data_IF_880141727078
#
_entry.id   IF_880141727078
#
_cell.length_a   1.000
_cell.length_b   1.000
_cell.length_c   1.000
_cell.angle_alpha   90.00
_cell.angle_beta   90.00
_cell.angle_gamma   90.00
#
_symmetry.space_group_name_H-M   'P 1'
#
loop_
_entity.id
_entity.type
_entity.pdbx_description
1 polymer ?
#
# COMPACT_ATOMS: atom_id res chain seq x y z
N UNK A 1 -6.28 -37.84 31.40
CA UNK A 1 -6.14 -38.20 33.05
C UNK A 1 -6.94 -36.96 33.59
N UNK A 2 -8.09 -36.75 34.36
CA UNK A 2 -8.57 -35.80 35.18
C UNK A 2 -7.89 -35.02 35.83
N UNK A 3 -7.91 -33.84 36.01
CA UNK A 3 -7.57 -32.90 37.23
C UNK A 3 -8.14 -32.83 38.14
N UNK A 4 -7.58 -33.21 39.55
CA UNK A 4 -9.04 -33.17 40.54
C UNK A 4 -8.88 -31.50 41.23
N UNK A 5 -10.53 -31.33 41.31
CA UNK A 5 -10.61 -29.91 41.72
C UNK A 5 -10.38 -30.03 43.28
N UNK A 6 -9.62 -29.39 43.34
CA UNK A 6 -9.15 -28.78 45.07
C UNK A 6 -10.28 -28.04 45.23
N UNK A 7 -11.56 -28.35 45.88
CA UNK A 7 -12.02 -26.96 46.48
C UNK A 7 -11.91 -27.39 47.89
N UNK A 8 -11.45 -26.29 48.22
CA UNK A 8 -11.04 -25.42 49.78
C UNK A 8 -12.15 -24.95 50.46
N UNK A 9 -13.17 -25.02 51.67
CA UNK A 9 -14.22 -24.49 51.74
C UNK A 9 -13.73 -23.12 51.94
N UNK A 10 -14.49 -22.00 50.96
CA UNK A 10 -14.82 -20.23 50.45
C UNK A 10 -15.42 -20.32 49.60
N UNK A 11 -15.76 -18.91 49.13
CA UNK A 11 -16.23 -18.37 48.32
C UNK A 11 -15.44 -17.90 47.30
N UNK A 12 -15.77 -19.10 45.93
CA UNK A 12 -14.76 -19.21 44.62
C UNK A 12 -15.46 -18.02 43.50
N UNK A 13 -15.08 -16.80 43.77
CA UNK A 13 -14.96 -15.77 42.32
C UNK A 13 -14.34 -16.75 41.02
N UNK A 14 -14.65 -17.07 40.32
CA UNK A 14 -14.45 -17.76 39.08
C UNK A 14 -14.84 -16.68 38.20
N UNK A 15 -13.92 -16.19 37.56
CA UNK A 15 -13.93 -15.25 36.17
C UNK A 15 -13.95 -15.93 35.27
N UNK A 16 -14.73 -15.97 33.73
CA UNK A 16 -14.69 -16.40 32.79
C UNK A 16 -14.02 -15.94 31.60
N UNK A 17 -12.37 -16.20 31.62
CA UNK A 17 -11.36 -15.90 31.29
C UNK A 17 -11.77 -15.69 28.90
N UNK A 18 -12.65 -17.06 28.98
CA UNK A 18 -12.98 -17.07 27.79
C UNK A 18 -13.96 -16.40 27.37
N UNK A 19 -14.52 -15.33 28.43
CA UNK A 19 -15.41 -13.87 28.16
C UNK A 19 -14.11 -13.09 27.44
N UNK A 20 -13.65 -13.61 26.63
CA UNK A 20 -12.54 -12.22 26.25
C UNK A 20 -13.44 -10.28 26.22
N UNK A 21 -12.80 -10.00 26.55
CA UNK A 21 -13.26 -8.73 25.84
C UNK A 21 -13.81 -8.88 24.87
N UNK A 22 -15.09 -8.24 25.24
CA UNK A 22 -15.88 -7.25 24.06
C UNK A 22 -15.55 -6.27 24.26
N UNK A 23 -14.14 -5.75 24.02
CA UNK A 23 -13.73 -4.77 23.65
C UNK A 23 -13.92 -3.91 22.31
N UNK A 24 -13.71 -3.16 21.84
CA UNK A 24 -13.84 -2.28 20.76
C UNK A 24 -13.82 -2.86 19.53
N UNK A 25 -14.33 -3.81 18.70
CA UNK A 25 -14.26 -4.31 17.06
C UNK A 25 -12.65 -4.01 16.76
N UNK A 26 -11.93 -4.96 16.33
CA UNK A 26 -10.92 -4.80 15.84
C UNK A 26 -10.89 -3.84 14.52
N UNK A 27 -9.82 -2.92 14.27
CA UNK A 27 -10.20 -1.78 13.34
C UNK A 27 -9.06 -2.34 12.40
N UNK A 28 -9.48 -3.33 11.32
CA UNK A 28 -8.85 -3.73 10.00
C UNK A 28 -9.48 -2.62 9.26
N UNK A 29 -8.52 -1.73 9.14
CA UNK A 29 -8.95 -1.30 8.02
C UNK A 29 -7.80 -1.50 7.06
N UNK A 30 -8.49 -1.99 5.49
CA UNK A 30 -7.67 -2.38 4.31
C UNK A 30 -7.79 -0.97 3.34
N UNK A 31 -6.65 -0.17 2.98
CA UNK A 31 -6.56 0.88 2.60
C UNK A 31 -5.71 0.49 0.97
N UNK A 32 -6.11 1.35 0.20
CA UNK A 32 -5.32 1.56 -1.56
C UNK A 32 -4.73 3.04 -1.28
N UNK A 33 -3.57 2.73 -1.69
CA UNK A 33 -2.98 4.43 -2.03
C UNK A 33 -2.72 4.30 -3.50
N UNK A 34 -3.08 5.56 -4.69
CA UNK A 34 -3.05 5.75 -5.37
C UNK A 34 -2.05 6.35 -5.64
N UNK A 35 -0.96 6.83 -6.77
CA UNK A 35 0.29 7.53 -6.22
C UNK A 35 -0.21 7.56 -8.40
N UNK A 36 1.23 7.89 -8.06
CA UNK A 36 2.09 8.97 -9.76
C UNK A 36 3.05 8.64 -9.68
N UNK A 37 3.83 7.91 -8.67
CA UNK A 37 5.44 7.74 -8.67
C UNK A 37 5.64 6.91 -9.81
N UNK A 38 6.21 7.91 -10.24
CA UNK A 38 7.15 6.88 -11.66
C UNK A 38 7.85 5.70 -11.58
N UNK A 39 7.88 5.34 -10.27
CA UNK A 39 9.20 4.13 -10.29
C UNK A 39 8.48 2.64 -10.37
N UNK A 40 7.54 3.02 -9.81
CA UNK A 40 6.39 1.38 -9.77
C UNK A 40 6.42 0.70 -11.45
N UNK A 41 6.86 -0.27 -11.01
CA UNK A 41 7.05 -1.31 -12.25
C UNK A 41 5.78 -2.38 -12.07
N UNK A 42 4.77 -2.35 -11.30
CA UNK A 42 4.26 -3.52 -11.35
C UNK A 42 2.70 -3.08 -11.62
N UNK A 43 1.92 -4.06 -12.08
CA UNK A 43 0.49 -3.82 -12.87
C UNK A 43 0.09 -4.28 -11.67
N UNK A 44 0.27 -4.54 -10.78
CA UNK A 44 -0.78 -4.80 -9.62
C UNK A 44 -0.48 -4.03 -8.24
N UNK A 45 -1.74 -4.13 -7.14
CA UNK A 45 -0.95 -3.36 -6.08
C UNK A 45 -0.52 -4.14 -5.21
N UNK A 46 0.54 -3.35 -4.47
CA UNK A 46 1.83 -3.94 -3.76
C UNK A 46 1.55 -3.99 -2.47
N UNK A 47 1.67 -4.91 -1.32
CA UNK A 47 1.66 -4.55 0.26
C UNK A 47 2.58 -3.54 0.59
N UNK A 48 2.82 -3.06 1.66
CA UNK A 48 3.03 -1.83 1.77
C UNK A 48 3.02 -1.69 3.27
N UNK A 49 4.73 -2.13 4.18
CA UNK A 49 4.48 -1.90 5.60
C UNK A 49 5.47 -1.04 6.37
N UNK A 50 5.82 -0.42 5.57
CA UNK A 50 7.02 0.93 6.24
C UNK A 50 7.61 2.31 4.97
N UNK A 51 7.96 3.17 5.33
CA UNK A 51 8.51 3.75 4.56
C UNK A 51 9.67 3.31 3.61
N UNK A 52 10.36 2.46 4.06
CA UNK A 52 11.75 1.80 3.78
C UNK A 52 11.32 1.45 2.48
N UNK A 53 10.80 0.34 2.94
CA UNK A 53 10.03 -0.54 1.75
C UNK A 53 9.04 0.19 0.17
N UNK A 54 8.60 1.36 0.63
CA UNK A 54 7.55 2.40 -0.32
C UNK A 54 8.80 3.24 -1.08
N UNK A 55 9.57 3.76 -0.24
CA UNK A 55 11.08 4.10 -0.83
C UNK A 55 11.61 3.07 -1.85
N UNK A 56 11.65 1.82 -1.76
CA UNK A 56 12.43 0.77 -2.76
C UNK A 56 11.60 0.82 -4.04
N UNK A 57 10.15 0.83 -3.42
CA UNK A 57 9.65 0.30 -5.02
C UNK A 57 8.55 1.54 -5.47
N UNK A 58 8.70 2.91 -5.33
CA UNK A 58 8.03 4.03 -5.60
C UNK A 58 9.34 4.98 -5.93
N UNK A 59 10.36 4.94 -5.27
CA UNK A 59 11.31 5.77 -5.46
C UNK A 59 11.38 6.66 -4.18
N UNK A 60 12.81 7.48 -3.70
CA UNK A 60 13.04 7.86 -2.83
C UNK A 60 12.06 9.36 -2.62
N UNK A 61 11.70 9.39 -1.32
CA UNK A 61 10.78 9.95 -0.81
C UNK A 61 9.55 10.30 -1.95
N UNK A 62 8.72 9.26 -2.52
CA UNK A 62 7.61 9.05 -3.12
C UNK A 62 6.48 9.32 -1.99
N UNK A 63 5.20 9.40 -3.15
CA UNK A 63 4.05 9.95 -2.32
C UNK A 63 3.54 8.94 -1.45
N UNK A 64 3.80 7.56 -1.69
CA UNK A 64 3.32 6.06 -1.41
C UNK A 64 4.19 6.41 0.07
N UNK A 65 5.44 6.20 0.61
CA UNK A 65 6.52 6.67 1.31
C UNK A 65 5.54 7.91 2.58
N UNK A 66 5.29 8.78 1.51
CA UNK A 66 5.11 9.70 2.95
C UNK A 66 3.01 9.42 3.13
N UNK A 67 2.64 9.04 2.29
CA UNK A 67 1.10 8.21 2.80
C UNK A 67 1.65 7.13 3.52
N UNK A 68 2.13 5.80 3.47
CA UNK A 68 2.18 5.13 4.41
C UNK A 68 3.01 5.51 6.35
N UNK A 69 4.02 6.47 6.07
CA UNK A 69 4.26 7.36 7.15
C UNK A 69 3.07 7.67 7.84
N UNK A 70 1.97 8.60 7.02
CA UNK A 70 0.95 9.06 7.80
C UNK A 70 -0.14 8.15 8.50
N UNK A 71 -0.31 6.94 7.35
CA UNK A 71 -1.38 5.92 7.93
C UNK A 71 -0.82 5.13 9.33
N UNK A 72 0.28 4.80 9.16
CA UNK A 72 0.53 4.23 10.16
C UNK A 72 1.35 4.84 11.43
N UNK A 73 1.05 6.34 12.05
CA UNK A 73 1.06 7.33 12.83
C UNK A 73 -0.20 7.01 13.20
N UNK A 74 -1.02 7.19 12.23
CA UNK A 74 -2.96 7.07 12.80
C UNK A 74 -3.01 6.14 12.86
N UNK A 75 -3.17 4.57 12.54
CA UNK A 75 -3.16 3.79 12.89
C UNK A 75 -2.32 2.66 12.50
N UNK A 76 -1.75 1.81 13.61
CA UNK A 76 -0.48 0.67 13.39
C UNK A 76 -1.24 -0.18 12.76
N UNK A 77 -2.59 -0.76 12.66
CA UNK A 77 -2.60 -2.10 12.37
C UNK A 77 -3.49 -1.81 10.74
N UNK A 78 -3.55 -1.14 10.14
CA UNK A 78 -3.89 -0.58 9.18
C UNK A 78 -2.84 -1.66 7.90
N UNK A 79 -3.92 -2.25 7.36
CA UNK A 79 -3.11 -2.62 5.81
C UNK A 79 -3.75 -1.91 4.61
N UNK A 80 -2.41 -1.94 3.91
CA UNK A 80 -1.99 -1.02 2.88
C UNK A 80 -1.40 -1.49 1.77
N UNK A 81 -2.18 -1.32 0.84
CA UNK A 81 -2.03 -1.81 -0.54
C UNK A 81 -1.50 -0.13 -1.20
N UNK A 82 -0.36 -0.45 -2.34
CA UNK A 82 -0.01 0.97 -3.20
C UNK A 82 -0.05 0.36 -4.66
N UNK A 83 -1.10 1.39 -5.14
CA UNK A 83 -0.68 0.75 -6.99
C UNK A 83 -0.43 2.25 -7.49
N UNK A 84 0.53 2.51 -8.71
CA UNK A 84 0.83 3.57 -9.30
C UNK A 84 0.12 3.92 -10.76
N UNK A 85 -0.44 4.88 -10.46
CA UNK A 85 -0.89 5.21 -12.33
C UNK A 85 0.72 5.30 -12.64
N UNK A 86 0.57 4.62 -13.65
CA UNK A 86 1.61 4.78 -14.58
C UNK A 86 1.11 5.14 -15.10
N UNK A 87 1.61 6.73 -15.24
CA UNK A 87 1.41 8.05 -15.80
C UNK A 87 2.57 7.67 -16.94
N UNK A 88 2.85 7.08 -17.90
CA UNK A 88 3.64 7.10 -19.18
C UNK A 88 3.71 8.68 -19.29
N UNK A 89 4.18 9.37 -19.17
CA UNK A 89 4.53 10.34 -20.22
C UNK A 89 3.85 10.69 -21.48
N UNK A 90 3.18 10.49 -22.05
CA UNK A 90 2.35 10.57 -23.50
C UNK A 90 3.08 11.21 -24.19
N UNK A 91 4.25 11.13 -24.53
CA UNK A 91 5.20 11.89 -25.01
C UNK A 91 4.34 11.87 -26.39
N UNK A 92 4.14 13.61 -26.41
CA UNK A 92 3.02 14.02 -27.87
C UNK A 92 4.50 13.63 -29.35
N UNK A 93 4.57 12.85 -30.01
CA UNK A 93 4.88 12.55 -30.88
C UNK A 93 4.96 14.17 -31.91
N UNK A 94 6.22 14.71 -32.87
CA UNK A 94 5.86 15.83 -33.52
C UNK A 94 4.95 14.93 -34.60
N UNK A 95 3.57 15.40 -34.98
CA UNK A 95 3.16 14.61 -36.29
C UNK A 95 3.10 15.85 -37.02
N UNK A 96 3.04 15.34 -38.53
CA UNK A 96 2.83 16.49 -39.71
C UNK A 96 1.86 16.76 -39.56
N UNK A 97 0.97 17.98 -40.85
CA UNK A 97 -0.50 17.87 -40.48
C UNK A 97 -1.60 17.01 -40.94
N UNK A 98 -1.00 16.08 -42.01
CA UNK A 98 -1.48 14.78 -42.44
C UNK A 98 -1.77 13.66 -40.60
N UNK A 99 -0.84 14.09 -39.82
CA UNK A 99 -1.10 13.24 -38.11
C UNK A 99 -0.37 12.48 -38.59
N UNK A 100 0.44 12.47 -39.68
CA UNK A 100 1.66 11.11 -39.45
C UNK A 100 2.98 11.43 -38.53
N UNK A 101 3.31 10.66 -37.81
CA UNK A 101 4.59 10.88 -36.73
C UNK A 101 5.67 10.52 -37.68
N UNK A 102 6.84 11.76 -37.23
CA UNK A 102 7.78 12.16 -37.88
C UNK A 102 9.06 11.02 -36.88
N UNK A 103 10.11 10.36 -38.09
CA UNK A 103 10.76 9.65 -37.39
C UNK A 103 12.56 10.29 -37.89
N UNK A 104 13.35 9.74 -37.41
CA UNK A 104 14.87 9.81 -37.54
C UNK A 104 14.77 8.95 -38.55
N UNK A 105 16.03 9.11 -39.42
CA UNK A 105 16.84 7.87 -40.32
C UNK A 105 16.90 6.56 -40.27
N UNK A 106 16.92 6.62 -38.88
CA UNK A 106 17.03 5.31 -38.31
C UNK A 106 15.45 4.46 -37.95
N UNK A 107 14.27 5.57 -37.97
CA UNK A 107 13.39 5.13 -38.47
C UNK A 107 12.82 5.05 -36.68
N UNK A 108 13.38 5.91 -35.64
CA UNK A 108 12.49 6.05 -34.36
C UNK A 108 11.69 7.34 -34.33
N UNK A 109 10.43 7.55 -33.83
CA UNK A 109 9.98 8.33 -33.59
C UNK A 109 10.60 9.63 -33.37
N UNK A 110 10.11 11.12 -33.16
CA UNK A 110 10.70 12.48 -32.91
C UNK A 110 9.85 12.87 -31.93
N UNK A 111 10.61 12.87 -30.64
CA UNK A 111 9.56 12.94 -29.57
C UNK A 111 9.91 14.44 -29.31
N UNK A 112 8.74 15.30 -28.72
CA UNK A 112 9.17 16.32 -28.08
C UNK A 112 9.71 16.42 -26.83
N UNK A 113 10.86 16.84 -26.63
CA UNK A 113 11.56 16.55 -25.07
C UNK A 113 10.39 17.81 -23.94
N UNK A 114 10.25 17.36 -22.89
CA UNK A 114 9.23 17.71 -21.84
C UNK A 114 10.28 18.37 -20.66
#
# INVERSE_FOLDING_TARGET
>A
MTIPQIKTPGNYLEVNINTVRLGLPPNDHHVLFITTDPNATEDMPINLYDKAQADTIYGQNSQAGRMISAAIKTNRFVDVQGFSLNQAATTMGITTESGQGLNTENGETLETEG
#
